data_IF_752828289117
#
_entry.id   IF_752828289117
#
_cell.length_a   1.000
_cell.length_b   1.000
_cell.length_c   1.000
_cell.angle_alpha   90.00
_cell.angle_beta   90.00
_cell.angle_gamma   90.00
#
_symmetry.space_group_name_H-M   'P 1'
#
loop_
_entity.id
_entity.type
_entity.pdbx_description
1 polymer ?
#
# COMPACT_ATOMS: atom_id res chain seq x y z
N UNK A 1 4.13 13.04 11.18
CA UNK A 1 5.08 12.13 10.28
C UNK A 1 3.80 11.64 8.91
N UNK A 2 4.15 11.86 7.94
CA UNK A 2 3.49 11.45 6.44
C UNK A 2 3.71 9.82 6.78
N UNK A 3 2.97 8.86 6.71
CA UNK A 3 2.95 7.45 6.37
C UNK A 3 3.38 7.50 4.91
N UNK A 4 4.69 6.92 4.70
CA UNK A 4 4.79 6.43 2.94
C UNK A 4 3.83 5.35 2.57
N UNK A 5 2.65 6.02 1.85
CA UNK A 5 1.63 4.97 1.08
C UNK A 5 2.57 4.75 -0.20
N UNK A 6 2.09 3.92 -0.70
CA UNK A 6 2.42 3.29 -2.19
C UNK A 6 0.81 2.54 -2.76
N UNK A 7 0.91 3.39 -4.12
CA UNK A 7 -0.17 3.64 -4.83
C UNK A 7 0.25 2.51 -6.17
N UNK A 8 -1.05 1.70 -6.27
CA UNK A 8 -1.25 1.50 -8.06
C UNK A 8 -1.19 2.31 -9.22
N UNK A 9 -0.52 2.46 -10.42
CA UNK A 9 -0.46 2.78 -11.47
C UNK A 9 -1.73 4.10 -11.55
N UNK A 10 -3.10 3.04 -11.01
CA UNK A 10 -4.77 3.41 -11.68
C UNK A 10 -4.63 3.96 -10.16
N UNK A 11 -3.76 4.40 -9.00
CA UNK A 11 -4.83 4.84 -8.01
C UNK A 11 -6.23 4.35 -7.21
N UNK A 12 -6.40 2.86 -7.57
CA UNK A 12 -7.28 2.28 -7.03
C UNK A 12 -6.86 1.30 -6.25
N UNK A 13 -5.92 1.08 -5.87
CA UNK A 13 -5.12 0.20 -4.61
C UNK A 13 -4.03 1.17 -3.43
N UNK A 14 -4.01 0.68 -2.49
CA UNK A 14 -3.62 1.49 -1.81
C UNK A 14 -2.66 1.06 -0.50
N UNK A 15 -1.65 0.67 -0.39
CA UNK A 15 -0.64 -0.46 0.04
C UNK A 15 0.08 0.63 1.10
N UNK A 16 0.10 0.41 2.47
CA UNK A 16 0.80 0.65 3.83
C UNK A 16 1.69 0.15 4.52
N UNK A 17 3.04 0.06 4.82
CA UNK A 17 3.66 -1.13 6.23
C UNK A 17 3.24 -0.61 7.03
N UNK A 18 2.55 -1.91 7.76
CA UNK A 18 1.73 -1.92 9.21
C UNK A 18 2.76 -1.32 10.10
N UNK A 19 4.02 -1.24 10.22
CA UNK A 19 4.74 -0.59 11.47
C UNK A 19 4.52 0.91 11.08
N UNK A 20 4.11 1.64 10.42
CA UNK A 20 3.99 2.87 9.98
C UNK A 20 2.58 3.47 10.96
N UNK A 21 1.60 2.18 11.16
CA UNK A 21 -0.03 2.51 11.17
C UNK A 21 -0.26 1.81 12.84
N UNK A 22 -0.44 3.26 13.57
CA UNK A 22 -1.33 2.51 14.87
C UNK A 22 -2.46 1.92 14.77
N UNK A 23 -3.35 2.07 13.81
CA UNK A 23 -4.43 1.52 13.83
C UNK A 23 -5.36 1.35 12.37
N UNK A 24 -5.93 0.62 11.79
CA UNK A 24 -6.73 0.64 10.55
C UNK A 24 -7.41 1.71 10.59
N UNK A 25 -7.94 3.04 11.34
CA UNK A 25 -8.70 3.99 10.78
C UNK A 25 -7.22 5.20 10.40
N UNK A 26 -6.27 4.62 11.48
CA UNK A 26 -4.88 5.70 10.97
C UNK A 26 -4.52 5.57 9.28
N UNK A 27 -4.75 4.15 8.98
CA UNK A 27 -4.32 3.68 7.74
C UNK A 27 -5.83 4.62 6.84
N UNK A 28 -6.62 4.39 6.95
CA UNK A 28 -7.69 4.82 6.25
C UNK A 28 -7.87 6.37 6.07
N UNK A 29 -7.71 7.09 6.95
CA UNK A 29 -7.69 8.43 7.38
C UNK A 29 -6.42 9.42 6.17
N UNK A 30 -4.98 8.61 6.31
CA UNK A 30 -4.08 8.43 5.55
C UNK A 30 -4.49 8.73 3.69
N UNK A 31 -4.88 7.25 3.66
CA UNK A 31 -5.26 7.11 2.55
C UNK A 31 -5.88 8.20 1.90
N UNK A 32 -7.39 8.74 2.44
CA UNK A 32 -8.16 9.89 2.16
C UNK A 32 -7.93 10.79 1.80
N UNK A 33 -6.80 11.27 2.85
CA UNK A 33 -6.10 12.78 2.87
C UNK A 33 -5.57 12.82 1.66
N UNK A 34 -4.44 11.51 1.66
CA UNK A 34 -3.52 11.71 -0.07
C UNK A 34 -4.30 11.78 -1.04
N UNK A 35 -5.44 10.48 -1.20
CA UNK A 35 -6.15 10.70 -2.38
C UNK A 35 -6.85 11.96 -2.78
N UNK A 36 -7.40 12.78 -2.12
CA UNK A 36 -7.60 13.97 -1.55
C UNK A 36 -6.55 15.12 -2.07
N UNK A 37 -5.55 14.88 -1.95
CA UNK A 37 -4.08 15.10 -2.52
C UNK A 37 -3.83 15.50 -3.95
N UNK A 38 -4.42 14.67 -4.80
CA UNK A 38 -4.05 14.10 -5.98
C UNK A 38 -5.26 15.04 -6.72
N UNK A 39 -6.14 14.94 -6.58
CA UNK A 39 -7.57 15.33 -7.21
C UNK A 39 -8.41 16.24 -6.71
N UNK A 40 -8.50 16.78 -5.37
CA UNK A 40 -9.53 17.32 -4.69
C UNK A 40 -10.86 16.32 -4.55
N UNK A 41 -10.91 15.35 -4.53
CA UNK A 41 -11.65 14.73 -4.80
C UNK A 41 -12.16 13.36 -3.36
N UNK A 42 -13.08 13.40 -3.07
CA UNK A 42 -13.37 11.89 -1.93
C UNK A 42 -13.28 10.40 -2.17
N UNK A 43 -13.23 9.74 -1.86
CA UNK A 43 -12.97 8.57 -1.85
C UNK A 43 -13.36 7.59 -0.42
N UNK A 44 -13.41 6.60 -0.91
CA UNK A 44 -13.83 5.40 0.13
C UNK A 44 -12.96 4.19 -0.05
N UNK A 45 -12.58 3.51 0.81
CA UNK A 45 -11.43 2.92 1.20
C UNK A 45 -12.07 1.31 1.98
N UNK A 46 -12.04 0.35 0.78
CA UNK A 46 -12.69 -0.97 0.75
C UNK A 46 -11.79 -1.91 1.11
N UNK A 47 -12.12 -3.54 1.19
CA UNK A 47 -11.28 -4.20 1.51
C UNK A 47 -10.09 -4.63 2.25
N UNK A 48 -10.57 -3.87 3.26
CA UNK A 48 -8.87 -3.71 3.89
C UNK A 48 -8.42 -5.10 4.29
N UNK A 49 -7.07 -5.66 4.41
CA UNK A 49 -6.46 -6.46 5.17
C UNK A 49 -5.20 -6.22 5.52
N UNK A 50 -4.45 -6.92 6.46
CA UNK A 50 -3.59 -6.96 6.80
C UNK A 50 -2.65 -8.49 6.04
N UNK A 51 -1.63 -8.25 5.20
CA UNK A 51 -1.08 -9.13 4.61
C UNK A 51 0.19 -9.36 4.17
N UNK A 52 1.24 -10.61 4.35
CA UNK A 52 2.58 -9.91 3.74
C UNK A 52 2.73 -9.52 2.36
N UNK A 53 3.62 -8.55 2.17
CA UNK A 53 3.84 -8.42 0.46
C UNK A 53 5.39 -8.00 0.83
N UNK A 54 5.75 -8.27 -0.83
CA UNK A 54 7.49 -7.42 -0.99
C UNK A 54 7.56 -6.18 -1.69
N UNK A 55 7.78 -5.63 -1.03
CA UNK A 55 8.66 -4.29 -1.53
C UNK A 55 9.87 -4.31 -2.27
N UNK A 56 9.86 -4.01 -3.84
CA UNK A 56 10.90 -4.24 -4.66
C UNK A 56 10.78 -3.43 -5.34
N UNK A 57 12.25 -2.30 -5.93
CA UNK A 57 12.53 -1.67 -6.90
C UNK A 57 11.66 -2.06 -8.28
N UNK A 58 11.83 -3.27 -8.77
CA UNK A 58 11.97 -3.95 -10.05
C UNK A 58 10.62 -5.29 -9.45
N UNK A 59 10.31 -5.69 -10.91
CA UNK A 59 9.23 -6.92 -11.05
C UNK A 59 10.14 -8.07 -10.43
N UNK A 60 9.15 -9.53 -10.24
CA UNK A 60 9.88 -10.60 -10.11
C UNK A 60 9.82 -11.09 -10.97
N UNK A 61 10.79 -11.72 -11.74
CA UNK A 61 10.75 -12.57 -12.87
C UNK A 61 10.21 -13.53 -12.61
N UNK A 62 9.45 -14.35 -13.62
CA UNK A 62 8.51 -15.80 -13.42
C UNK A 62 9.86 -16.82 -13.41
N UNK A 63 9.32 -17.79 -12.53
CA UNK A 63 10.38 -19.09 -12.67
C UNK A 63 11.71 -19.12 -11.99
N UNK A 64 12.11 -18.20 -11.34
CA UNK A 64 13.06 -18.31 -10.33
C UNK A 64 13.29 -18.51 -9.34
N UNK A 65 14.00 -18.93 -8.34
CA UNK A 65 14.46 -19.55 -7.16
C UNK A 65 15.39 -18.17 -6.55
N UNK A 66 15.23 -17.61 -5.60
CA UNK A 66 16.56 -16.61 -5.31
C UNK A 66 16.58 -16.69 -3.69
N UNK A 67 17.39 -16.69 -3.01
CA UNK A 67 17.59 -16.95 -1.27
C UNK A 67 17.31 -15.51 -1.02
N UNK A 68 16.38 -15.41 -0.13
CA UNK A 68 15.87 -14.20 0.26
C UNK A 68 17.45 -13.53 1.50
N UNK A 69 18.34 -14.49 1.41
CA UNK A 69 19.89 -13.92 2.01
C UNK A 69 20.65 -12.73 1.17
N UNK A 70 20.38 -13.03 -0.47
CA UNK A 70 20.87 -12.89 -1.43
C UNK A 70 20.23 -11.49 -1.94
N UNK A 71 18.97 -10.82 -1.40
CA UNK A 71 18.46 -9.80 -2.20
C UNK A 71 18.23 -8.91 -0.77
N UNK A 72 17.71 -7.60 -1.61
CA UNK A 72 16.98 -6.82 -0.97
C UNK A 72 15.77 -6.58 -0.51
N UNK A 73 15.46 -7.45 -1.00
CA UNK A 73 13.72 -7.76 -0.26
C UNK A 73 13.25 -7.55 0.72
N UNK A 74 12.24 -7.05 0.83
CA UNK A 74 11.76 -7.12 2.17
C UNK A 74 10.48 -7.43 2.56
N UNK A 75 10.35 -8.65 3.06
CA UNK A 75 9.01 -9.15 3.30
C UNK A 75 8.28 -8.72 4.38
N UNK A 76 7.43 -8.25 4.36
CA UNK A 76 6.45 -7.77 5.69
C UNK A 76 5.25 -7.70 5.46
N UNK A 77 4.31 -6.91 6.95
CA UNK A 77 3.03 -7.20 6.75
C UNK A 77 2.40 -5.75 6.63
N UNK A 78 1.81 -5.39 5.20
CA UNK A 78 1.01 -4.17 4.75
C UNK A 78 -0.17 -3.84 4.97
N UNK A 79 -0.59 -3.33 5.52
CA UNK A 79 -1.94 -2.72 5.06
C UNK A 79 -2.37 -2.38 3.52
N UNK A 80 -3.44 -3.19 3.05
CA UNK A 80 -3.78 -3.31 1.27
C UNK A 80 -5.38 -3.09 1.54
N UNK A 81 -5.82 -2.08 0.58
CA UNK A 81 -6.95 -1.96 0.26
C UNK A 81 -7.53 -1.50 -0.91
N UNK A 82 -8.63 -1.56 -1.38
CA UNK A 82 -9.40 -0.91 -2.48
C UNK A 82 -9.64 0.44 -2.39
N UNK A 83 -9.51 1.46 -3.52
CA UNK A 83 -10.00 2.96 -3.42
C UNK A 83 -10.54 3.07 -4.49
N UNK A 84 -11.98 3.57 -4.33
CA UNK A 84 -13.15 3.93 -4.81
C UNK A 84 -13.09 5.25 -4.73
N UNK A 85 -12.93 6.29 -6.12
CA UNK A 85 -13.40 7.31 -5.92
C UNK A 85 -14.73 8.18 -6.27
N UNK A 86 -15.07 8.78 -5.21
CA UNK A 86 -16.44 9.47 -5.48
C UNK A 86 -16.57 10.28 -6.19
N UNK A 87 -17.94 10.67 -6.99
CA UNK A 87 -18.15 11.88 -7.79
C UNK A 87 -18.70 12.79 -7.04
#
# INVERSE_FOLDING_TARGET
MKYKLLWSEDNDMAMGYKGHFKSEENFIEQVKAEFKSFDNKDCIVKDIKIEPCIETESGLPGDVVIPLSTTDIEIANYYTATVIELD
#
